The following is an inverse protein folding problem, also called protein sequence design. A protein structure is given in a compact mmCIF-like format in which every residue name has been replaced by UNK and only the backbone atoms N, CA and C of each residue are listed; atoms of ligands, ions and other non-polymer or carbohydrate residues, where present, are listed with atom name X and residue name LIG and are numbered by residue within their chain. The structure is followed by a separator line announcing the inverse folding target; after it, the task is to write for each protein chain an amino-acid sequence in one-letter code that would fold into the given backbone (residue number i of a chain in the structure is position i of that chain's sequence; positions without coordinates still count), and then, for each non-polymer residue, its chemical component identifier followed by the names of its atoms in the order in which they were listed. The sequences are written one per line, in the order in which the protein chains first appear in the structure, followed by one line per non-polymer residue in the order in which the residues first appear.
data_IF_511383752779
#
_entry.id   IF_511383752779
#
_cell.length_a   1.000
_cell.length_b   1.000
_cell.length_c   1.000
_cell.angle_alpha   90.00
_cell.angle_beta   90.00
_cell.angle_gamma   90.00
#
_symmetry.space_group_name_H-M   'P 1'
#
loop_
_entity.id
_entity.type
_entity.pdbx_description
1 polymer ?
#
# COMPACT_ATOMS: atom_id res chain seq x y z
N UNK A 1 -28.98 -22.87 -13.78
CA UNK A 1 -28.11 -23.28 -12.22
C UNK A 1 -26.33 -22.33 -13.34
N UNK A 2 -26.43 -20.86 -12.91
CA UNK A 2 -24.90 -19.88 -13.70
C UNK A 2 -24.31 -20.23 -12.78
N UNK A 3 -23.61 -21.10 -12.94
CA UNK A 3 -21.73 -21.13 -11.89
C UNK A 3 -21.49 -19.80 -11.38
N UNK A 4 -21.75 -19.03 -10.45
CA UNK A 4 -21.12 -17.80 -9.93
C UNK A 4 -19.45 -18.19 -10.02
N UNK A 5 -18.77 -17.85 -10.47
CA UNK A 5 -17.20 -17.91 -10.44
C UNK A 5 -17.00 -16.90 -9.18
N UNK A 6 -16.64 -17.02 -8.53
CA UNK A 6 -15.89 -16.85 -7.17
C UNK A 6 -14.51 -16.03 -7.28
N UNK A 7 -13.89 -15.28 -7.45
CA UNK A 7 -12.92 -14.99 -7.75
C UNK A 7 -11.88 -14.27 -6.37
N UNK A 8 -12.17 -15.93 -5.69
CA UNK A 8 -11.88 -15.66 -4.50
C UNK A 8 -9.94 -16.19 -4.79
N UNK A 9 -9.45 -15.86 -5.73
CA UNK A 9 -7.90 -15.97 -5.91
C UNK A 9 -7.06 -15.16 -4.70
N UNK A 10 -6.26 -15.94 -3.91
CA UNK A 10 -6.41 -15.21 -2.98
C UNK A 10 -4.89 -14.40 -3.43
N UNK A 11 -4.67 -13.35 -2.63
CA UNK A 11 -4.16 -11.76 -2.70
C UNK A 11 -2.43 -11.78 -2.33
N UNK A 12 -2.36 -13.00 -3.34
CA UNK A 12 -0.91 -13.65 -3.41
C UNK A 12 -0.15 -12.52 -3.99
N UNK A 13 0.86 -12.13 -3.40
CA UNK A 13 1.97 -10.90 -3.47
C UNK A 13 1.23 -9.52 -2.58
N UNK A 14 0.15 -9.48 -2.43
CA UNK A 14 -0.20 -8.74 -0.93
C UNK A 14 -0.33 -8.49 0.12
N UNK A 15 -0.69 -7.43 0.75
CA UNK A 15 -0.29 -7.35 2.11
C UNK A 15 -1.23 -8.20 2.82
N UNK A 16 -2.25 -8.80 2.58
CA UNK A 16 -3.29 -9.81 3.08
C UNK A 16 -3.18 -11.60 2.67
N UNK A 17 -2.12 -12.13 2.89
CA UNK A 17 -1.64 -13.58 2.57
C UNK A 17 -3.10 -14.46 3.32
N UNK A 18 -3.71 -15.39 2.61
CA UNK A 18 -4.55 -16.40 3.70
C UNK A 18 -5.96 -15.74 3.73
N UNK A 19 -6.24 -14.40 3.70
CA UNK A 19 -7.45 -13.50 3.71
C UNK A 19 -8.67 -14.44 3.11
N UNK A 20 -10.05 -15.13 3.79
CA UNK A 20 -10.93 -15.22 3.50
C UNK A 20 -11.70 -13.78 2.76
N UNK A 21 -11.83 -13.39 1.65
CA UNK A 21 -12.66 -12.59 1.39
C UNK A 21 -14.33 -12.87 1.52
N UNK A 22 -14.62 -13.50 1.81
CA UNK A 22 -15.78 -14.11 1.70
C UNK A 22 -16.65 -13.85 3.18
N UNK A 23 -15.64 -13.89 3.75
CA UNK A 23 -16.20 -13.24 5.24
C UNK A 23 -16.43 -12.21 5.55
N UNK A 24 -16.26 -10.95 4.49
CA UNK A 24 -16.17 -9.45 5.05
C UNK A 24 -17.65 -8.89 4.40
N UNK A 25 -18.33 -8.03 4.85
CA UNK A 25 -19.45 -7.73 4.27
C UNK A 25 -18.87 -6.26 3.32
N UNK A 26 -19.60 -5.84 2.34
CA UNK A 26 -19.56 -4.71 1.69
C UNK A 26 -19.87 -3.71 2.76
N UNK A 27 -18.96 -2.35 3.29
CA UNK A 27 -18.21 -1.84 2.34
C UNK A 27 -16.47 -2.19 2.44
N UNK A 28 -16.55 -3.09 2.95
CA UNK A 28 -15.10 -3.85 3.83
C UNK A 28 -14.31 -4.76 2.72
N UNK A 29 -15.10 -5.61 2.25
CA UNK A 29 -15.00 -6.27 1.34
C UNK A 29 -13.96 -5.27 -0.13
N UNK A 30 -14.66 -4.53 -0.57
CA UNK A 30 -14.20 -3.83 -1.48
C UNK A 30 -13.02 -2.78 -0.96
N UNK A 31 -13.00 -2.04 0.27
CA UNK A 31 -12.06 -1.61 0.85
C UNK A 31 -10.35 -2.53 1.04
N UNK A 32 -10.54 -3.85 1.24
CA UNK A 32 -9.30 -4.61 1.05
C UNK A 32 -8.74 -4.73 -0.08
N UNK A 33 -9.67 -4.77 -1.04
CA UNK A 33 -9.23 -5.22 -2.90
C UNK A 33 -8.30 -4.15 -3.27
N UNK A 34 -8.99 -2.79 -3.27
CA UNK A 34 -8.55 -1.92 -3.41
C UNK A 34 -7.62 -1.50 -2.90
N UNK A 35 -6.73 -1.25 -1.76
CA UNK A 35 -6.06 -1.35 -0.91
C UNK A 35 -4.85 -2.42 -1.21
N UNK A 36 -4.93 -3.60 -1.08
CA UNK A 36 -4.40 -4.52 -1.43
C UNK A 36 -3.68 -4.45 -2.95
N UNK A 37 -4.58 -3.77 -4.03
CA UNK A 37 -3.88 -3.38 -5.35
C UNK A 37 -2.98 -2.66 -4.86
N UNK A 38 -3.17 -1.43 -4.39
CA UNK A 38 -2.58 -0.18 -4.78
C UNK A 38 -1.12 -0.43 -3.59
N UNK A 39 -1.25 -1.61 -2.66
CA UNK A 39 -0.40 -1.67 -1.89
C UNK A 39 1.07 -2.79 -2.61
N UNK A 40 0.45 -2.93 -3.77
CA UNK A 40 1.46 -4.27 -4.80
C UNK A 40 1.85 -2.88 -5.75
N UNK A 41 0.96 -2.38 -6.32
CA UNK A 41 1.30 -0.88 -7.30
C UNK A 41 2.36 -0.16 -6.33
N UNK A 42 2.37 0.24 -5.18
CA UNK A 42 3.67 1.23 -4.88
C UNK A 42 5.12 0.12 -4.27
N UNK A 43 4.52 -1.22 -4.35
CA UNK A 43 5.62 -2.32 -4.32
C UNK A 43 6.70 -2.32 -4.91
N UNK A 44 5.64 -1.69 -5.92
CA UNK A 44 6.40 -2.47 -8.01
C UNK A 44 6.91 -0.94 -8.41
N UNK A 45 7.02 0.04 -7.47
CA UNK A 45 7.04 1.68 -8.04
C UNK A 45 6.27 2.59 -8.60
N UNK A 46 4.95 1.51 -9.07
CA UNK A 46 4.03 2.34 -9.40
C UNK A 46 2.90 2.95 -8.45
N UNK A 47 2.53 4.11 -9.19
CA UNK A 47 1.21 4.82 -8.38
C UNK A 47 -0.26 4.04 -7.89
N UNK A 48 -0.10 4.23 -7.08
CA UNK A 48 -1.52 4.01 -6.20
C UNK A 48 -2.82 4.07 -7.70
N UNK A 49 -3.47 2.46 -7.94
CA UNK A 49 -4.44 3.07 -8.99
C UNK A 49 -5.63 3.34 -8.34
N UNK A 50 -6.15 2.85 -7.32
CA UNK A 50 -7.36 3.47 -6.61
C UNK A 50 -7.27 4.48 -5.68
N UNK A 51 -6.76 4.82 -4.87
CA UNK A 51 -6.64 5.68 -4.16
C UNK A 51 -6.18 6.97 -4.47
N UNK A 52 -6.51 8.11 -4.05
CA UNK A 52 -5.85 9.50 -4.82
C UNK A 52 -5.01 10.04 -4.08
N UNK A 53 -3.99 11.12 -4.53
CA UNK A 53 -3.36 11.86 -3.58
C UNK A 53 -3.94 12.84 -2.42
N UNK A 54 -3.67 12.44 -1.20
CA UNK A 54 -4.32 13.03 0.01
C UNK A 54 -3.36 14.19 -0.45
N UNK A 55 -4.16 15.61 -1.18
CA UNK A 55 -3.78 17.33 -1.02
C UNK A 55 -3.82 18.12 -0.07
N UNK A 56 -4.18 17.52 1.32
CA UNK A 56 -4.36 17.99 2.36
C UNK A 56 -3.34 17.18 3.47
N UNK A 57 -2.79 16.38 3.33
CA UNK A 57 -1.66 15.48 3.88
C UNK A 57 -0.49 16.40 4.02
N UNK A 58 0.44 16.36 5.20
CA UNK A 58 1.63 17.40 5.47
C UNK A 58 2.35 16.26 4.28
N UNK A 59 3.53 17.53 3.85
CA UNK A 59 4.12 16.94 2.72
C UNK A 59 5.71 17.30 3.75
N UNK A 60 6.04 16.20 4.25
CA UNK A 60 7.36 16.08 4.90
C UNK A 60 8.62 16.45 4.28
N UNK A 61 9.72 17.04 4.76
CA UNK A 61 10.50 17.14 4.21
C UNK A 61 11.29 16.22 4.55
N UNK A 62 11.53 14.89 3.95
CA UNK A 62 12.10 13.93 3.70
C UNK A 62 13.10 13.49 3.14
N UNK A 63 12.05 13.60 1.63
CA UNK A 63 12.83 13.04 0.01
C UNK A 63 11.71 12.38 -0.43
N UNK A 64 10.41 12.45 -0.40
CA UNK A 64 9.62 12.41 -1.26
C UNK A 64 7.85 11.69 -0.26
N UNK A 65 8.01 11.95 0.82
CA UNK A 65 7.04 10.87 0.98
C UNK A 65 5.68 11.57 1.03
N UNK A 66 4.54 10.88 0.38
CA UNK A 66 3.02 11.55 0.27
C UNK A 66 2.12 10.49 0.31
N UNK A 67 1.11 11.09 0.79
CA UNK A 67 -0.37 10.22 1.19
C UNK A 67 -1.19 10.13 -0.23
N UNK A 68 -2.19 9.37 0.22
CA UNK A 68 -3.32 9.04 -0.36
C UNK A 68 -4.63 8.48 0.22
N UNK A 69 -5.63 8.63 0.33
CA UNK A 69 -7.20 8.25 0.47
C UNK A 69 -7.69 7.42 -0.39
N UNK A 70 -7.64 6.53 0.10
CA UNK A 70 -8.93 5.13 -0.71
C UNK A 70 -10.00 5.31 0.19
N UNK A 71 -10.97 4.41 -0.74
CA UNK A 71 -12.35 4.14 0.53
C UNK A 71 -11.88 2.87 2.07
N UNK A 72 -11.75 3.75 2.88
CA UNK A 72 -12.12 3.20 3.92
C UNK A 72 -10.77 2.68 4.20
N UNK A 73 -9.58 3.55 3.46
CA UNK A 73 -8.40 3.28 3.97
C UNK A 73 -7.80 4.63 3.31
N UNK A 74 -6.47 4.51 4.02
CA UNK A 74 -5.37 5.58 4.06
C UNK A 74 -3.43 5.37 3.30
N UNK A 75 -3.09 5.22 2.18
CA UNK A 75 -1.87 4.72 2.20
C UNK A 75 -1.02 5.70 1.96
N UNK A 76 -0.27 6.15 2.47
CA UNK A 76 1.16 6.34 2.53
C UNK A 76 2.35 5.88 2.04
N UNK A 77 2.72 6.41 0.89
CA UNK A 77 4.13 6.22 0.42
C UNK A 77 5.19 6.88 1.20
N UNK A 78 5.90 5.97 1.79
CA UNK A 78 7.02 6.51 1.90
C UNK A 78 8.45 6.33 1.25
N UNK A 79 9.15 7.55 1.12
CA UNK A 79 10.38 7.54 0.20
C UNK A 79 11.31 8.49 1.11
N UNK A 80 11.97 8.62 2.18
CA UNK A 80 12.60 8.93 2.95
C UNK A 80 14.17 8.53 2.43
N UNK A 81 14.61 9.74 2.55
CA UNK A 81 16.17 9.71 2.43
C UNK A 81 16.64 9.26 3.99
N UNK A 82 17.32 8.53 3.58
CA UNK A 82 18.49 7.53 4.70
C UNK A 82 19.85 7.02 4.24
N UNK A 83 20.42 7.09 6.10
CA UNK A 83 21.75 6.31 5.69
C UNK A 83 21.80 5.33 6.54
N UNK A 84 22.42 4.21 5.98
CA UNK A 84 22.84 2.48 7.00
C UNK A 84 24.25 2.57 6.80
N UNK A 85 25.02 2.23 7.88
CA UNK A 85 26.50 1.41 7.96
C UNK A 85 27.23 2.54 6.77
N UNK A 86 26.91 3.91 6.45
CA UNK A 86 27.61 4.83 5.55
C UNK A 86 27.39 5.12 4.13
N UNK A 87 26.59 4.28 3.62
CA UNK A 87 25.58 3.95 2.79
C UNK A 87 23.95 4.66 2.48
N UNK A 88 24.23 5.66 1.72
CA UNK A 88 23.48 6.83 1.82
C UNK A 88 21.97 6.45 0.40
N UNK A 89 20.90 6.43 0.62
CA UNK A 89 19.95 6.20 -0.20
C UNK A 89 18.69 6.26 0.74
N UNK A 90 17.60 5.37 0.17
CA UNK A 90 16.22 6.02 0.76
C UNK A 90 15.67 4.61 1.03
N UNK A 91 14.91 5.18 2.49
CA UNK A 91 13.72 4.10 3.15
C UNK A 91 12.17 3.96 1.55
N UNK A 92 12.29 3.32 1.08
CA UNK A 92 10.87 3.12 0.08
C UNK A 92 10.01 2.23 0.52
N UNK A 93 8.39 2.61 0.07
CA UNK A 93 7.72 1.21 0.24
C UNK A 93 6.76 2.20 1.00
N UNK A 94 5.19 1.07 0.67
CA UNK A 94 3.57 1.54 1.33
C UNK A 94 3.84 1.38 3.02
N UNK A 95 3.23 2.40 3.44
CA UNK A 95 2.18 2.17 4.59
C UNK A 95 0.92 2.57 5.07
N UNK A 96 0.12 1.11 5.03
CA UNK A 96 -1.65 1.12 4.62
C UNK A 96 -1.99 1.18 6.16
N UNK A 97 -2.95 1.59 5.91
CA UNK A 97 -3.97 2.29 7.14
C UNK A 97 -5.39 1.89 6.99
N UNK A 98 -6.08 1.53 8.05
CA UNK A 98 -7.40 1.23 7.76
C UNK A 98 -8.59 2.37 8.64
N UNK A 99 -9.37 2.50 8.22
CA UNK A 99 -10.40 3.64 9.47
C UNK A 99 -11.20 2.36 10.07
N UNK A 100 -11.51 2.42 11.41
CA UNK A 100 -11.87 1.59 12.66
C UNK A 100 -12.78 0.98 11.82
N UNK A 101 -13.81 1.39 10.99
CA UNK A 101 -15.01 0.50 10.76
C UNK A 101 -14.87 -1.04 9.80
N UNK A 102 -13.71 -0.45 8.76
CA UNK A 102 -13.29 -1.48 8.00
C UNK A 102 -12.09 -2.36 9.02
N UNK A 103 -11.50 -2.08 9.90
CA UNK A 103 -10.39 -2.53 10.79
C UNK A 103 -10.88 -2.77 12.10
N UNK A 104 -12.08 -2.69 12.86
CA UNK A 104 -12.04 -2.54 14.35
C UNK A 104 -11.20 -3.56 15.40
N UNK A 105 -10.12 -4.26 14.81
CA UNK A 105 -9.60 -4.82 15.34
C UNK A 105 -8.48 -4.46 16.00
N UNK A 106 -7.30 -4.62 16.32
CA UNK A 106 -5.88 -4.05 16.95
C UNK A 106 -5.27 -3.59 16.39
N UNK A 107 -5.00 -4.65 15.32
CA UNK A 107 -4.11 -4.16 14.44
C UNK A 107 -4.99 -3.40 12.96
N UNK A 108 -4.41 -2.44 12.87
CA UNK A 108 -4.96 -1.70 11.53
C UNK A 108 -4.09 -0.83 10.17
N UNK A 109 -2.88 -1.36 10.46
CA UNK A 109 -1.71 -1.00 10.01
C UNK A 109 -0.28 -1.89 9.57
N UNK A 110 -0.37 -1.93 7.75
CA UNK A 110 0.45 -2.52 7.57
C UNK A 110 1.88 -1.97 7.19
N UNK A 111 3.12 -2.42 6.96
CA UNK A 111 3.91 -1.05 6.09
C UNK A 111 5.18 -2.76 5.38
N UNK A 112 5.36 -2.12 4.40
CA UNK A 112 6.16 -3.37 4.03
C UNK A 112 6.97 -1.74 3.08
N UNK A 113 8.46 -1.60 3.71
CA UNK A 113 9.21 -0.65 3.73
C UNK A 113 10.77 -1.43 3.25
N UNK A 114 11.56 -0.60 2.31
CA UNK A 114 13.22 -1.61 2.29
C UNK A 114 13.66 -0.29 1.76
N UNK A 115 15.34 -0.23 2.04
CA UNK A 115 15.94 0.17 1.83
C UNK A 115 16.48 0.10 0.36
N UNK A 116 17.00 1.22 -0.24
CA UNK A 116 17.59 0.69 -1.67
C UNK A 116 18.38 2.16 -1.89
N UNK A 117 19.60 1.71 -2.53
CA UNK A 117 20.72 3.10 -2.98
C UNK A 117 19.82 4.21 -3.98
N UNK A 118 20.25 4.66 -4.13
CA UNK A 118 19.94 5.82 -5.46
C UNK A 118 19.13 5.41 -6.59
N UNK A 119 20.49 4.53 -7.22
CA UNK A 119 20.14 3.59 -8.19
C UNK A 119 18.81 2.62 -8.01
N UNK A 120 18.92 1.81 -7.37
CA UNK A 120 18.20 1.09 -7.30
C UNK A 120 16.84 1.45 -6.88
N UNK A 121 16.61 1.92 -6.23
CA UNK A 121 15.05 3.06 -6.62
C UNK A 121 14.89 3.84 -7.77
N UNK A 122 15.54 4.18 -8.18
CA UNK A 122 15.51 4.77 -9.44
C UNK A 122 14.70 3.38 -10.67
N UNK A 123 15.47 2.63 -10.47
CA UNK A 123 15.11 1.38 -11.39
C UNK A 123 14.24 0.86 -11.05
N UNK A 124 13.45 0.98 -10.16
CA UNK A 124 11.96 0.57 -9.45
C UNK A 124 10.98 1.03 -10.24
N UNK A 125 11.14 2.69 -9.93
CA UNK A 125 10.61 3.61 -9.89
C UNK A 125 10.67 3.91 -12.10
N UNK A 126 11.72 3.33 -12.50
CA UNK A 126 11.49 3.43 -14.16
C UNK A 126 10.72 2.62 -14.67
N UNK A 127 10.03 1.53 -13.92
CA UNK A 127 8.81 0.42 -14.25
C UNK A 127 7.70 0.75 -14.14
N UNK A 128 7.33 1.99 -14.14
CA UNK A 128 6.12 2.40 -13.08
C UNK A 128 5.32 3.00 -14.68
#
# INVERSE_FOLDING_TARGET
MTAVTSTDAPLDGGPFAGFDLGAFGEPARRAILEASQDFRDVLAGRKPSFARTDVDAPLPADGGSHGYVGRGYRLWVCRSLSSFGGVDGYVYGPVLSFDQDIAPGNERSLAATRFYTAAQLHALLAQA
#
